data_IF_764191513668
#
_entry.id   IF_764191513668
#
_cell.length_a   1.000
_cell.length_b   1.000
_cell.length_c   1.000
_cell.angle_alpha   90.00
_cell.angle_beta   90.00
_cell.angle_gamma   90.00
#
_symmetry.space_group_name_H-M   'P 1'
#
loop_
_entity.id
_entity.type
_entity.pdbx_description
1 polymer ?
#
# COMPACT_ATOMS: atom_id res chain seq x y z
N UNK A 1 5.97 -12.49 3.86
CA UNK A 1 5.25 -13.21 3.38
C UNK A 1 3.61 -13.02 3.78
N UNK A 2 2.74 -13.70 3.83
CA UNK A 2 1.70 -13.41 4.52
C UNK A 2 1.34 -13.30 5.99
N UNK A 3 2.28 -13.99 6.69
CA UNK A 3 2.32 -13.48 8.35
C UNK A 3 2.89 -12.27 8.67
N UNK A 4 3.61 -11.29 8.14
CA UNK A 4 4.15 -10.19 8.07
C UNK A 4 3.27 -9.06 8.11
N UNK A 5 2.36 -9.36 7.11
CA UNK A 5 0.97 -8.15 6.67
C UNK A 5 -0.05 -8.34 7.64
N UNK A 6 -0.43 -10.14 8.02
CA UNK A 6 -1.23 -10.29 9.36
C UNK A 6 -0.73 -9.99 10.37
N UNK A 7 0.32 -9.68 10.99
CA UNK A 7 1.11 -9.21 12.27
C UNK A 7 1.20 -7.14 12.12
N UNK A 8 1.06 -7.15 11.12
CA UNK A 8 0.96 -5.34 11.21
C UNK A 8 -0.45 -5.33 11.22
N UNK A 9 -1.61 -5.94 10.78
CA UNK A 9 -2.67 -5.66 10.77
C UNK A 9 -3.55 -5.99 12.04
N UNK A 10 -2.45 -6.75 13.03
CA UNK A 10 -2.89 -7.44 14.44
C UNK A 10 -2.92 -5.88 15.33
N UNK A 11 -1.59 -5.57 14.38
CA UNK A 11 -0.56 -4.50 16.17
C UNK A 11 -1.77 -3.40 15.66
N UNK A 12 -2.19 -3.29 14.16
CA UNK A 12 -2.79 -1.64 13.94
C UNK A 12 -3.93 -1.72 14.77
N UNK A 13 -4.77 -2.99 14.85
CA UNK A 13 -6.20 -3.20 15.59
C UNK A 13 -5.83 -2.84 17.06
N UNK A 14 -4.66 -3.61 17.43
CA UNK A 14 -4.39 -3.53 19.03
C UNK A 14 -4.67 -1.98 19.52
N UNK A 15 -3.97 -1.05 18.83
CA UNK A 15 -3.63 -0.07 19.30
C UNK A 15 -4.70 1.27 18.31
N UNK A 16 -6.04 0.37 17.74
CA UNK A 16 -6.78 1.24 17.14
C UNK A 16 -7.92 2.01 18.34
N UNK A 17 -8.46 3.19 17.20
CA UNK A 17 -9.41 3.79 18.46
C UNK A 17 -10.75 2.87 18.09
N UNK A 18 -12.11 3.40 19.18
CA UNK A 18 -12.66 2.54 19.23
C UNK A 18 -13.74 2.70 18.17
N UNK A 19 -13.58 3.34 17.34
CA UNK A 19 -14.25 4.02 16.16
C UNK A 19 -13.79 3.41 14.89
N UNK A 20 -12.39 3.23 14.94
CA UNK A 20 -11.81 2.50 13.59
C UNK A 20 -12.48 0.61 13.91
N UNK A 21 -12.08 0.60 15.15
CA UNK A 21 -12.67 -0.90 15.40
C UNK A 21 -14.20 -1.15 15.13
N UNK A 22 -14.50 -0.55 15.38
CA UNK A 22 -16.37 -0.54 15.12
C UNK A 22 -16.29 -0.62 13.62
N UNK A 23 -15.43 -0.06 12.50
CA UNK A 23 -15.76 0.24 10.90
C UNK A 23 -14.77 -0.85 10.46
N UNK A 24 -13.90 -1.20 11.33
CA UNK A 24 -13.47 -2.66 10.71
C UNK A 24 -13.53 -3.60 11.24
N UNK A 25 -15.15 -4.35 11.74
CA UNK A 25 -15.33 -5.42 12.51
C UNK A 25 -13.88 -6.71 12.31
N UNK A 26 -14.31 -7.56 13.55
CA UNK A 26 -13.45 -8.42 13.00
C UNK A 26 -13.21 -9.83 12.28
N UNK A 27 -14.94 -9.82 11.96
CA UNK A 27 -15.36 -10.88 10.82
C UNK A 27 -15.00 -10.20 9.70
N UNK A 28 -14.94 -9.11 9.28
CA UNK A 28 -14.98 -8.79 8.03
C UNK A 28 -13.84 -8.13 7.71
N UNK A 29 -12.57 -8.61 8.50
CA UNK A 29 -11.32 -8.19 8.05
C UNK A 29 -10.52 -9.34 6.71
N UNK A 30 -9.52 -8.90 6.59
CA UNK A 30 -8.77 -10.30 5.70
C UNK A 30 -7.70 -10.80 6.37
N UNK A 31 -7.98 -12.12 6.25
CA UNK A 31 -6.99 -13.52 6.99
C UNK A 31 -5.74 -12.74 6.36
N UNK A 32 -4.24 -13.27 6.82
CA UNK A 32 -3.31 -12.93 6.41
C UNK A 32 -2.84 -13.63 4.75
N UNK A 33 -3.56 -14.94 4.81
CA UNK A 33 -3.32 -15.54 3.34
C UNK A 33 -4.11 -14.51 2.46
N UNK A 34 -5.54 -14.05 2.92
CA UNK A 34 -6.23 -13.18 1.91
C UNK A 34 -5.19 -12.14 1.66
N UNK A 35 -5.28 -11.06 2.93
CA UNK A 35 -4.42 -9.90 2.62
C UNK A 35 -3.27 -10.18 1.67
N UNK A 36 -2.36 -11.17 1.32
CA UNK A 36 -0.86 -11.74 0.50
C UNK A 36 -1.60 -11.89 -0.96
N UNK A 37 -3.20 -12.91 -0.79
CA UNK A 37 -3.29 -13.30 -2.41
C UNK A 37 -3.84 -11.86 -2.86
N UNK A 38 -4.84 -11.58 -2.25
CA UNK A 38 -5.34 -10.11 -2.93
C UNK A 38 -4.30 -8.92 -3.25
N UNK A 39 -3.15 -8.35 -2.43
CA UNK A 39 -2.41 -7.76 -2.54
C UNK A 39 -1.51 -8.16 -3.52
N UNK A 40 -1.16 -8.86 -3.96
CA UNK A 40 -0.67 -9.52 -5.44
C UNK A 40 -1.16 -9.70 -6.51
N UNK A 41 -2.44 -10.41 -6.65
CA UNK A 41 -3.62 -9.90 -7.53
C UNK A 41 -3.32 -8.68 -8.14
N UNK A 42 -3.85 -7.62 -6.96
CA UNK A 42 -4.12 -5.90 -7.70
C UNK A 42 -2.91 -5.26 -8.22
N UNK A 43 -2.75 -5.07 -8.96
CA UNK A 43 -1.59 -4.31 -9.68
C UNK A 43 -1.22 -2.74 -9.42
N UNK A 44 -2.58 -2.30 -8.85
CA UNK A 44 -2.37 -0.79 -8.74
C UNK A 44 -3.11 -0.18 -7.64
N UNK A 45 -2.28 0.77 -7.06
CA UNK A 45 -3.41 1.32 -5.57
C UNK A 45 -3.48 3.30 -6.14
N UNK A 46 -4.31 3.39 -4.87
CA UNK A 46 -3.91 4.80 -5.13
C UNK A 46 -3.06 5.42 -3.83
N UNK A 47 -2.18 6.40 -4.36
CA UNK A 47 -1.06 6.85 -3.53
C UNK A 47 -1.23 7.83 -3.05
N UNK A 48 -1.67 8.34 -1.79
CA UNK A 48 -1.71 9.72 -0.63
C UNK A 48 -0.31 9.79 -0.41
N UNK A 49 0.68 11.06 -0.40
CA UNK A 49 1.53 11.77 0.29
C UNK A 49 0.96 13.46 0.24
N UNK A 50 1.89 14.14 1.31
CA UNK A 50 2.21 15.26 1.36
C UNK A 50 2.49 16.57 0.65
N UNK A 51 2.10 17.06 0.36
CA UNK A 51 2.99 18.09 -0.52
C UNK A 51 3.73 19.21 0.34
N UNK A 52 4.88 19.84 0.27
CA UNK A 52 5.38 20.44 0.81
C UNK A 52 4.39 21.53 1.98
N UNK A 53 3.47 22.13 0.17
CA UNK A 53 2.53 23.22 1.27
C UNK A 53 1.59 22.07 2.43
N UNK A 54 1.60 21.28 2.67
CA UNK A 54 0.85 20.55 3.73
C UNK A 54 -0.31 20.12 3.09
N UNK A 55 -0.50 20.16 2.12
CA UNK A 55 -1.61 19.39 1.16
C UNK A 55 -1.67 18.21 0.86
N UNK A 56 -3.13 17.14 0.84
CA UNK A 56 -2.95 15.62 0.48
C UNK A 56 -2.65 15.90 -1.28
N UNK A 57 -1.84 14.90 -1.55
CA UNK A 57 -1.63 14.66 -2.89
C UNK A 57 -2.32 13.21 -3.10
N UNK A 58 -2.61 12.76 -3.86
CA UNK A 58 -3.48 11.32 -4.10
C UNK A 58 -2.78 11.24 -5.72
N UNK A 59 -2.22 10.13 -6.35
CA UNK A 59 -2.41 9.37 -7.48
C UNK A 59 -2.32 8.13 -7.63
N UNK A 60 -2.52 7.73 -8.44
CA UNK A 60 -2.48 6.13 -8.93
C UNK A 60 -0.93 5.32 -9.24
N UNK A 61 -0.50 4.45 -8.58
CA UNK A 61 0.44 3.85 -9.10
C UNK A 61 0.43 2.13 -9.58
N UNK A 62 1.52 1.23 -9.99
CA UNK A 62 1.42 0.30 -10.31
C UNK A 62 2.32 0.22 -8.93
N UNK A 63 2.59 -1.85 -8.65
CA UNK A 63 3.60 -1.97 -7.24
C UNK A 63 4.12 -3.26 -7.33
N UNK A 64 5.13 -2.96 -6.82
CA UNK A 64 5.52 -4.82 -6.61
C UNK A 64 5.50 -4.98 -5.00
N UNK A 65 4.89 -6.27 -4.78
CA UNK A 65 5.24 -5.77 -3.44
C UNK A 65 6.34 -7.27 -2.97
N UNK A 66 6.89 -6.91 -1.63
CA UNK A 66 7.82 -8.16 -1.18
C UNK A 66 7.80 -8.30 0.51
N UNK A 67 6.80 -9.36 0.97
CA UNK A 67 6.81 -8.80 2.62
C UNK A 67 5.66 -7.67 2.57
N UNK A 68 6.10 -7.05 3.40
CA UNK A 68 5.47 -5.73 3.56
C UNK A 68 5.88 -4.54 3.03
N UNK A 69 6.91 -4.45 1.99
CA UNK A 69 7.22 -3.85 1.31
C UNK A 69 6.51 -3.62 -0.18
N UNK A 70 6.47 -2.14 -0.61
CA UNK A 70 6.13 -2.13 -1.66
C UNK A 70 6.68 -1.46 -2.37
N UNK A 71 7.45 -1.88 -3.28
CA UNK A 71 7.82 -1.06 -4.93
C UNK A 71 7.36 -0.40 -5.37
N UNK A 72 7.47 1.03 -5.78
CA UNK A 72 6.48 2.07 -6.80
C UNK A 72 8.04 2.31 -8.03
N UNK A 73 7.15 2.36 -8.73
CA UNK A 73 8.29 2.65 -10.05
C UNK A 73 7.55 3.69 -10.03
N UNK A 74 8.48 5.05 -10.56
CA UNK A 74 7.87 6.56 -10.90
C UNK A 74 9.04 6.99 -12.17
N UNK A 75 8.37 7.72 -12.69
CA UNK A 75 8.87 8.87 -13.62
C UNK A 75 9.89 9.43 -12.55
N UNK A 76 10.76 10.48 -13.91
CA UNK A 76 11.87 11.21 -13.16
C UNK A 76 10.92 12.71 -12.69
N UNK A 77 11.46 13.05 -11.22
CA UNK A 77 10.68 14.61 -10.98
C UNK A 77 8.93 14.46 -10.34
N UNK A 78 8.63 13.12 -10.26
CA UNK A 78 7.21 12.73 -10.25
C UNK A 78 7.22 13.98 -8.81
N UNK A 79 5.41 14.15 -8.79
CA UNK A 79 5.01 14.64 -7.36
C UNK A 79 5.13 14.32 -6.14
N UNK A 80 4.92 12.95 -5.90
CA UNK A 80 5.39 11.90 -5.28
C UNK A 80 6.45 11.70 -4.61
N UNK A 81 7.68 11.56 -5.72
CA UNK A 81 8.75 11.64 -4.93
C UNK A 81 9.35 12.77 -4.37
N UNK A 82 8.53 13.99 -5.12
CA UNK A 82 9.73 14.97 -4.21
C UNK A 82 8.57 15.41 -2.74
N UNK A 83 7.40 14.96 -2.99
CA UNK A 83 6.28 15.23 -1.24
C UNK A 83 7.26 13.60 -0.56
N UNK A 84 8.21 12.88 -1.12
CA UNK A 84 8.27 11.40 -0.38
C UNK A 84 10.20 11.88 0.35
N UNK A 85 10.77 12.81 -1.18
CA UNK A 85 11.82 13.48 -0.40
C UNK A 85 11.49 14.08 1.05
N UNK A 86 10.38 15.06 0.98
CA UNK A 86 10.06 16.24 1.66
C UNK A 86 9.52 15.56 3.00
N UNK A 87 8.54 14.88 2.48
CA UNK A 87 8.00 14.10 4.05
C UNK A 87 8.02 12.49 3.61
N UNK A 88 8.79 11.63 4.79
CA UNK A 88 9.02 10.27 4.06
C UNK A 88 7.87 9.60 4.24
N UNK A 89 6.69 9.57 4.50
CA UNK A 89 5.20 8.87 4.55
C UNK A 89 4.15 8.86 3.59
N UNK A 90 3.78 7.48 3.21
CA UNK A 90 2.67 7.23 2.66
C UNK A 90 1.61 6.69 2.82
N UNK A 91 0.54 7.06 2.47
CA UNK A 91 -0.37 6.01 2.70
C UNK A 91 -0.58 5.10 1.35
N UNK A 92 -1.40 4.11 1.10
CA UNK A 92 -1.68 3.58 0.07
C UNK A 92 -3.06 2.94 0.11
N UNK A 93 -3.92 2.99 -1.03
CA UNK A 93 -5.62 2.18 -0.93
C UNK A 93 -5.52 1.44 -1.90
N UNK A 94 -5.72 0.12 -1.48
CA UNK A 94 -6.15 -0.68 -2.32
C UNK A 94 -7.50 -1.14 -2.45
N UNK A 95 -8.37 -1.33 -3.24
CA UNK A 95 -9.57 -1.51 -3.62
C UNK A 95 -10.55 -1.78 -5.19
N UNK A 96 -11.25 -2.83 -4.85
CA UNK A 96 -12.08 -3.13 -6.12
C UNK A 96 -13.77 -3.56 -5.47
N UNK A 97 -14.22 -3.77 -6.34
CA UNK A 97 -15.59 -3.69 -6.31
C UNK A 97 -16.54 -2.49 -5.66
N UNK A 98 -17.69 -2.96 -5.50
CA UNK A 98 -18.44 -1.90 -5.32
C UNK A 98 -19.82 -1.85 -4.12
N UNK A 99 -20.28 -1.40 -3.62
CA UNK A 99 -21.91 -1.66 -2.68
C UNK A 99 -21.66 -2.62 -1.63
N UNK A 100 -22.18 -3.70 -1.35
CA UNK A 100 -21.90 -5.04 -1.00
C UNK A 100 -21.03 -6.06 -1.36
N UNK A 101 -20.00 -5.48 -2.43
CA UNK A 101 -18.79 -6.30 -3.08
C UNK A 101 -17.86 -5.33 -2.79
N UNK A 102 -17.09 -4.93 -2.17
CA UNK A 102 -16.19 -4.28 -2.13
C UNK A 102 -15.09 -4.72 -1.30
N UNK A 103 -14.04 -4.43 -1.67
CA UNK A 103 -13.13 -4.83 -0.59
C UNK A 103 -12.28 -3.64 -0.65
N UNK A 104 -11.72 -3.79 0.44
CA UNK A 104 -10.66 -2.34 0.73
C UNK A 104 -9.30 -2.59 1.52
N UNK A 105 -8.23 -2.72 1.17
CA UNK A 105 -7.09 -2.13 2.15
C UNK A 105 -6.02 -1.53 2.41
N UNK A 106 -6.22 -0.31 3.09
CA UNK A 106 -5.86 0.62 3.38
C UNK A 106 -4.14 0.60 4.26
N UNK A 107 -3.13 0.84 3.63
CA UNK A 107 -1.67 0.90 4.19
C UNK A 107 -1.15 2.64 4.31
N UNK A 108 -0.28 2.60 5.23
CA UNK A 108 0.03 3.42 6.01
C UNK A 108 1.61 3.18 6.44
N UNK A 109 2.48 4.03 5.69
CA UNK A 109 4.31 3.82 6.53
C UNK A 109 5.31 4.86 6.14
N UNK A 110 5.86 4.26 6.30
CA UNK A 110 7.21 4.87 5.64
C UNK A 110 7.37 4.83 4.16
N UNK A 111 7.78 5.62 3.90
CA UNK A 111 8.56 5.70 2.20
C UNK A 111 10.06 6.49 1.94
N UNK A 112 10.78 5.89 1.23
CA UNK A 112 11.73 6.52 0.58
C UNK A 112 12.21 5.93 -0.90
N UNK A 113 13.04 7.58 -1.44
CA UNK A 113 12.98 7.42 -2.80
C UNK A 113 14.49 6.25 -2.95
N UNK A 114 14.68 5.56 -3.70
CA UNK A 114 15.63 4.36 -3.52
C UNK A 114 16.37 4.69 -5.10
N UNK A 115 18.22 4.72 -4.66
CA UNK A 115 18.56 3.95 -5.66
C UNK A 115 18.33 2.93 -7.21
N UNK A 116 18.56 2.83 -8.01
CA UNK A 116 18.00 1.58 -9.09
C UNK A 116 18.85 0.37 -8.35
N UNK A 117 20.00 0.78 -7.97
CA UNK A 117 20.71 -0.48 -7.75
C UNK A 117 20.15 -1.07 -6.43
N UNK A 118 19.64 -0.25 -5.52
CA UNK A 118 18.94 -0.81 -4.39
C UNK A 118 17.58 -1.57 -4.32
N UNK A 119 16.96 -1.66 -6.03
CA UNK A 119 16.03 -2.17 -5.82
C UNK A 119 16.06 -3.70 -6.14
N UNK A 120 15.80 -4.78 -5.57
CA UNK A 120 15.88 -6.06 -6.16
C UNK A 120 15.57 -6.04 -7.23
N UNK A 121 16.52 -7.41 -8.07
CA UNK A 121 16.54 -7.51 -9.42
C UNK A 121 15.16 -8.11 -10.00
N UNK A 122 14.59 -9.05 -9.00
CA UNK A 122 13.22 -9.55 -9.56
C UNK A 122 12.26 -8.72 -9.14
N UNK A 123 12.18 -7.31 -8.46
CA UNK A 123 11.12 -6.23 -8.52
C UNK A 123 11.42 -5.51 -10.02
N UNK A 124 12.91 -4.64 -10.59
CA UNK A 124 13.14 -4.75 -11.43
C UNK A 124 12.37 -5.40 -12.35
N UNK A 125 12.20 -6.41 -12.66
CA UNK A 125 12.23 -7.38 -13.68
C UNK A 125 10.91 -7.13 -13.68
N UNK A 126 10.09 -7.25 -12.70
CA UNK A 126 8.40 -7.19 -12.98
C UNK A 126 7.79 -6.33 -13.58
N UNK A 127 8.64 -4.97 -13.50
CA UNK A 127 8.07 -3.91 -14.44
C UNK A 127 8.97 -3.43 -15.47
N UNK A 128 8.76 -3.49 -16.92
CA UNK A 128 9.20 -3.36 -18.01
C UNK A 128 8.70 -1.91 -18.40
N UNK A 129 9.46 -1.34 -18.77
CA UNK A 129 9.52 -0.12 -19.47
C UNK A 129 10.44 1.04 -19.27
N UNK A 130 11.04 2.09 -20.23
CA UNK A 130 11.58 2.84 -20.65
C UNK A 130 11.30 3.84 -19.89
N UNK A 131 9.66 4.54 -19.41
CA UNK A 131 9.75 5.44 -18.54
C UNK A 131 9.75 5.36 -16.95
N UNK A 132 10.64 3.62 -16.49
CA UNK A 132 10.71 4.09 -15.31
C UNK A 132 12.53 4.91 -14.89
N UNK A 133 12.64 5.52 -13.60
CA UNK A 133 13.46 6.40 -13.84
C UNK A 133 13.92 6.58 -12.27
N UNK A 134 13.17 6.07 -11.88
CA UNK A 134 13.48 5.84 -9.89
C UNK A 134 12.37 5.20 -9.19
N UNK A 135 12.42 4.64 -8.07
CA UNK A 135 11.85 3.73 -7.56
C UNK A 135 11.62 4.54 -5.77
N UNK A 136 9.90 4.33 -5.71
CA UNK A 136 9.75 4.53 -3.76
C UNK A 136 9.41 3.55 -2.68
N UNK A 137 10.12 2.55 -2.27
CA UNK A 137 9.95 1.98 -1.33
C UNK A 137 9.24 1.90 -0.24
N UNK A 138 8.22 1.66 -0.21
CA UNK A 138 6.95 1.68 0.94
C UNK A 138 7.16 0.71 1.86
N UNK A 139 7.22 0.89 3.14
CA UNK A 139 6.91 0.02 3.76
C UNK A 139 5.46 -0.12 4.86
N UNK A 140 4.82 -1.11 4.59
CA UNK A 140 3.62 -0.72 5.46
C UNK A 140 3.64 -1.26 7.12
N UNK A 141 3.14 0.36 7.70
CA UNK A 141 3.15 -0.19 9.28
C UNK A 141 1.77 -0.03 10.36
N UNK A 142 1.27 0.45 9.18
CA UNK A 142 -0.73 0.34 9.56
C UNK A 142 -1.18 -0.39 8.31
N UNK A 143 -2.03 -1.63 9.11
CA UNK A 143 -2.86 -2.41 7.85
C UNK A 143 -4.87 -2.46 8.65
N UNK A 144 -5.33 -1.99 7.44
CA UNK A 144 -6.83 -1.61 7.82
C UNK A 144 -7.57 -2.40 6.75
N UNK A 145 -8.10 -3.81 6.82
CA UNK A 145 -9.00 -4.41 5.92
C UNK A 145 -10.35 -4.34 6.27
N UNK A 146 -11.09 -4.30 5.27
CA UNK A 146 -12.16 -5.08 5.19
C UNK A 146 -13.16 -5.43 3.41
N UNK A 147 -13.79 -6.37 3.68
CA UNK A 147 -14.29 -7.17 2.74
C UNK A 147 -16.12 -7.37 3.13
N UNK A 148 -16.42 -6.77 2.00
CA UNK A 148 -18.07 -6.46 2.22
C UNK A 148 -18.38 -8.25 2.30
N UNK A 149 -19.70 -9.09 2.39
CA UNK A 149 -19.97 -10.33 2.98
C UNK A 149 -19.89 -10.95 0.80
N UNK A 150 -20.61 -10.21 0.24
CA UNK A 150 -20.58 -10.86 -1.15
C UNK A 150 -19.08 -10.44 -2.00
N UNK A 151 -17.90 -10.33 -1.04
CA UNK A 151 -17.42 -9.60 -1.89
C UNK A 151 -15.25 -10.48 -1.07
N UNK A 152 -15.98 -11.68 -0.70
CA UNK A 152 -14.59 -12.21 -0.11
C UNK A 152 -13.76 -13.17 -0.37
N UNK A 153 -12.06 -12.23 -0.88
CA UNK A 153 -11.36 -13.13 -1.98
C UNK A 153 -11.04 -14.27 -1.29
#
# INVERSE_FOLDING_TARGET
MSEELGAVQEQTFAGATRATAESYPPGRRLSPRQLAEYLDRRAFAVIGSRRPDGRPHAAMSSYVRRGRDFWLPTVARSVRERNVRTEPWMTMTVTEGDRDRYVVVLLEGPAEVVALAAVPAEVRAAVTGDWVATWIRFTAQRLLSYAAEGARP
#
